data_IF_223176031595
#
_entry.id   IF_223176031595
#
_cell.length_a   1.000
_cell.length_b   1.000
_cell.length_c   1.000
_cell.angle_alpha   90.00
_cell.angle_beta   90.00
_cell.angle_gamma   90.00
#
_symmetry.space_group_name_H-M   'P 1'
#
loop_
_entity.id
_entity.type
_entity.pdbx_description
1 polymer ?
#
# COMPACT_ATOMS: atom_id res chain seq x y z
N UNK A 1 -18.01 16.60 -7.70
CA UNK A 1 -16.26 15.88 -7.02
C UNK A 1 -15.28 16.25 -6.38
N UNK A 2 -15.11 17.68 -6.09
CA UNK A 2 -13.75 17.99 -5.63
C UNK A 2 -13.86 17.85 -3.51
N UNK A 3 -15.31 17.91 -3.24
CA UNK A 3 -15.36 17.31 -1.40
C UNK A 3 -15.11 15.41 -1.61
N UNK A 4 -14.96 14.70 -2.43
CA UNK A 4 -14.92 13.46 -1.93
C UNK A 4 -13.54 12.98 -1.99
N UNK A 5 -12.43 13.75 -2.78
CA UNK A 5 -11.26 13.42 -2.42
C UNK A 5 -10.51 13.75 -1.04
N UNK A 6 -11.05 14.40 -0.11
CA UNK A 6 -10.92 14.92 1.44
C UNK A 6 -11.49 13.06 1.86
N UNK A 7 -12.60 12.82 2.07
CA UNK A 7 -13.19 11.74 2.51
C UNK A 7 -12.30 10.21 1.82
N UNK A 8 -11.35 10.38 0.64
CA UNK A 8 -10.84 9.17 0.26
C UNK A 8 -9.96 8.92 1.27
N UNK A 9 -8.92 10.44 1.65
CA UNK A 9 -7.70 10.33 2.15
C UNK A 9 -7.99 9.61 3.57
N UNK A 10 -9.53 9.55 4.03
CA UNK A 10 -9.27 9.91 5.76
C UNK A 10 -9.91 8.77 5.71
N UNK A 11 -10.69 7.30 5.37
CA UNK A 11 -11.34 6.60 5.32
C UNK A 11 -10.17 5.35 5.44
N UNK A 12 -10.31 4.62 6.56
CA UNK A 12 -9.40 2.89 6.82
C UNK A 12 -10.31 1.95 5.94
N UNK A 13 -11.49 1.99 5.46
CA UNK A 13 -12.21 0.38 5.14
C UNK A 13 -12.02 0.19 3.66
N UNK A 14 -10.83 -0.62 3.56
CA UNK A 14 -10.04 -1.34 2.37
C UNK A 14 -11.84 -1.78 1.17
N UNK A 15 -13.07 -1.88 2.03
CA UNK A 15 -14.32 -1.66 0.55
C UNK A 15 -14.25 -0.48 0.18
N UNK A 16 -13.76 0.69 0.60
CA UNK A 16 -14.56 1.77 0.23
C UNK A 16 -13.45 2.83 -1.06
N UNK A 17 -12.19 1.99 -1.32
CA UNK A 17 -11.75 1.95 -2.94
C UNK A 17 -12.31 1.10 -3.72
N UNK A 18 -12.82 -0.41 -3.27
CA UNK A 18 -13.36 -0.36 -4.28
C UNK A 18 -15.11 0.10 -4.89
N UNK A 19 -15.89 0.55 -3.86
CA UNK A 19 -17.30 1.11 -4.41
C UNK A 19 -16.96 2.75 -4.58
N UNK A 20 -15.87 3.24 -4.34
CA UNK A 20 -15.50 4.32 -5.53
C UNK A 20 -14.74 3.83 -7.24
N UNK A 21 -14.48 3.04 -7.09
CA UNK A 21 -14.14 2.47 -8.41
C UNK A 21 -15.56 1.77 -9.35
N UNK A 22 -16.84 1.49 -8.73
CA UNK A 22 -18.01 1.19 -8.88
C UNK A 22 -18.47 2.25 -9.75
N UNK A 23 -18.74 3.28 -8.13
CA UNK A 23 -19.50 4.62 -8.42
C UNK A 23 -18.79 5.07 -9.86
N UNK A 24 -17.60 5.22 -10.44
CA UNK A 24 -16.95 5.90 -11.37
C UNK A 24 -17.08 4.82 -12.40
N UNK A 25 -16.78 3.75 -12.27
CA UNK A 25 -17.53 2.80 -13.63
C UNK A 25 -19.27 3.35 -14.10
N UNK A 26 -20.13 3.33 -13.28
CA UNK A 26 -21.52 3.37 -13.38
C UNK A 26 -21.39 4.95 -13.79
N UNK A 27 -20.91 5.78 -13.53
CA UNK A 27 -20.80 7.30 -14.07
C UNK A 27 -20.39 7.23 -15.34
N UNK A 28 -19.33 6.61 -15.70
CA UNK A 28 -18.46 6.31 -17.20
C UNK A 28 -19.98 5.75 -17.71
N UNK A 29 -20.80 4.93 -17.63
CA UNK A 29 -21.09 3.71 -18.56
C UNK A 29 -23.16 4.76 -18.04
N UNK A 30 -23.48 5.85 -17.72
CA UNK A 30 -24.49 6.37 -17.73
C UNK A 30 -25.23 6.74 -18.85
N UNK A 31 -26.11 6.50 -19.26
CA UNK A 31 -27.38 6.98 -20.29
C UNK A 31 -27.03 8.72 -20.56
N UNK A 32 -26.83 9.38 -19.65
CA UNK A 32 -26.98 10.71 -19.27
C UNK A 32 -25.52 11.47 -19.79
N UNK A 33 -25.00 11.51 -21.07
CA UNK A 33 -23.61 11.53 -21.69
C UNK A 33 -23.02 12.92 -21.00
N UNK A 34 -23.95 14.14 -20.57
CA UNK A 34 -23.77 15.06 -19.98
C UNK A 34 -22.94 15.20 -18.25
N UNK A 35 -23.42 13.98 -18.11
CA UNK A 35 -22.88 13.93 -16.43
C UNK A 35 -21.96 13.17 -16.71
N UNK A 36 -21.09 12.29 -17.90
CA UNK A 36 -20.08 11.28 -18.26
C UNK A 36 -18.98 12.06 -17.60
N UNK A 37 -17.97 11.29 -16.72
CA UNK A 37 -16.60 12.47 -16.32
C UNK A 37 -16.04 12.41 -17.97
N UNK A 38 -15.34 13.64 -17.98
CA UNK A 38 -14.20 13.91 -18.66
C UNK A 38 -12.96 12.51 -18.76
N UNK A 39 -12.54 12.24 -19.32
CA UNK A 39 -10.94 11.69 -19.34
C UNK A 39 -10.11 12.21 -18.44
N UNK A 40 -9.63 13.74 -18.64
CA UNK A 40 -9.47 14.12 -17.57
C UNK A 40 -9.35 14.20 -15.82
N UNK A 41 -10.74 14.02 -15.73
CA UNK A 41 -11.56 14.19 -14.20
C UNK A 41 -11.74 12.44 -14.11
N UNK A 42 -11.53 11.42 -15.24
CA UNK A 42 -11.00 10.23 -14.42
C UNK A 42 -9.63 9.96 -14.19
N UNK A 43 -9.07 10.41 -15.05
CA UNK A 43 -7.46 10.40 -14.43
C UNK A 43 -7.33 10.83 -13.36
N UNK A 44 -7.85 11.72 -13.38
CA UNK A 44 -7.67 12.73 -11.44
C UNK A 44 -8.25 11.44 -10.72
N UNK A 45 -9.30 11.05 -10.57
CA UNK A 45 -9.72 10.79 -9.92
C UNK A 45 -9.30 9.16 -9.92
N UNK A 46 -8.77 8.56 -10.57
CA UNK A 46 -8.04 6.92 -10.64
C UNK A 46 -6.77 7.03 -10.20
N UNK A 47 -5.95 8.83 -9.86
CA UNK A 47 -4.87 8.57 -9.50
C UNK A 47 -5.07 9.30 -7.64
N UNK A 48 -5.77 9.80 -7.62
CA UNK A 48 -6.41 9.60 -5.99
C UNK A 48 -6.47 8.37 -5.47
N UNK A 49 -7.12 7.65 -5.89
CA UNK A 49 -7.99 6.08 -5.35
C UNK A 49 -6.61 5.45 -5.92
N UNK A 50 -5.25 5.36 -6.40
CA UNK A 50 -4.30 5.07 -6.82
C UNK A 50 -3.06 5.28 -5.50
N UNK A 51 -3.26 6.16 -5.07
CA UNK A 51 -2.28 7.06 -4.01
C UNK A 51 -2.69 6.31 -2.85
N UNK A 52 -4.25 6.55 -2.78
CA UNK A 52 -4.95 6.23 -1.49
C UNK A 52 -3.98 4.73 -0.98
N UNK A 53 -4.48 3.78 -1.70
CA UNK A 53 -4.40 2.33 -2.37
C UNK A 53 -2.41 1.75 -1.93
N UNK A 54 -1.86 2.57 -2.63
CA UNK A 54 0.05 2.67 -2.57
C UNK A 54 0.11 2.73 -1.11
N UNK A 55 -0.81 4.18 -0.52
CA UNK A 55 -0.18 4.53 1.22
C UNK A 55 -0.58 3.66 2.19
N UNK A 56 -1.81 2.68 1.90
CA UNK A 56 -2.03 1.61 2.56
C UNK A 56 -1.13 0.62 3.11
N UNK A 57 -1.42 0.28 1.62
CA UNK A 57 -0.14 -1.15 1.25
C UNK A 57 1.30 -0.65 1.75
N UNK A 58 1.60 0.28 2.18
CA UNK A 58 2.52 0.54 2.27
C UNK A 58 2.83 0.70 4.11
N UNK A 59 1.32 1.02 4.69
CA UNK A 59 1.12 0.91 6.17
C UNK A 59 1.27 -0.59 6.52
N UNK A 60 0.08 -1.34 5.62
CA UNK A 60 0.71 -2.85 6.16
C UNK A 60 1.49 -3.38 5.73
N UNK A 61 2.59 -3.46 4.97
CA UNK A 61 3.73 -4.22 5.15
C UNK A 61 5.05 -3.89 6.03
N UNK A 62 4.66 -1.97 6.51
CA UNK A 62 5.55 -1.38 7.68
C UNK A 62 4.56 -2.53 8.96
N UNK A 63 3.51 -2.66 9.18
CA UNK A 63 2.83 -3.07 10.12
C UNK A 63 3.16 -5.07 10.07
N UNK A 64 3.42 -5.20 9.52
CA UNK A 64 4.15 -6.95 9.02
C UNK A 64 5.37 -7.09 9.24
N UNK A 65 5.92 -5.64 9.27
CA UNK A 65 7.61 -6.27 9.44
C UNK A 65 7.67 -6.93 10.99
N UNK A 66 6.86 -6.43 11.71
CA UNK A 66 6.91 -6.39 13.17
C UNK A 66 6.92 -7.91 13.92
N UNK A 67 7.00 -9.21 12.92
CA UNK A 67 7.13 -10.07 13.41
C UNK A 67 8.09 -10.81 12.82
N UNK A 68 9.20 -11.36 13.68
CA UNK A 68 10.41 -12.10 13.47
C UNK A 68 11.68 -10.94 12.55
N UNK A 69 12.65 -10.43 13.72
CA UNK A 69 13.69 -11.16 13.72
C UNK A 69 14.31 -10.68 15.21
N UNK A 70 13.70 -12.07 16.05
CA UNK A 70 14.68 -12.12 17.20
C UNK A 70 15.70 -12.94 16.44
N UNK A 71 17.01 -12.44 16.83
CA UNK A 71 18.25 -12.75 17.18
C UNK A 71 19.42 -12.92 15.72
N UNK A 72 19.79 -11.75 15.41
CA UNK A 72 21.17 -11.41 14.93
C UNK A 72 21.82 -9.97 16.58
N UNK A 73 23.14 -10.22 16.79
CA UNK A 73 23.88 -11.28 16.31
C UNK A 73 24.76 -10.69 17.91
N UNK A 74 25.35 -11.79 18.53
CA UNK A 74 26.72 -11.88 19.56
C UNK A 74 27.01 -13.19 19.98
N UNK A 75 27.37 -13.72 19.26
CA UNK A 75 28.41 -15.65 19.71
C UNK A 75 29.11 -15.76 18.18
N UNK A 76 30.20 -14.83 18.18
CA UNK A 76 31.46 -15.26 17.84
C UNK A 76 32.44 -16.01 18.52
N UNK A 77 32.25 -17.20 19.43
CA UNK A 77 33.00 -17.77 20.28
C UNK A 77 34.17 -18.19 19.12
N UNK A 78 35.43 -17.50 19.14
CA UNK A 78 36.54 -17.79 18.34
C UNK A 78 37.01 -18.84 19.09
N UNK A 79 37.20 -20.40 18.56
CA UNK A 79 37.91 -21.21 18.85
C UNK A 79 38.79 -21.58 17.49
N UNK A 80 39.81 -21.13 17.31
CA UNK A 80 41.37 -21.21 17.03
C UNK A 80 41.72 -22.38 17.83
N UNK A 81 41.65 -23.09 17.62
CA UNK A 81 42.26 -24.86 18.00
C UNK A 81 43.09 -25.16 16.80
N UNK A 82 44.53 -24.42 16.85
CA UNK A 82 45.66 -24.96 15.97
C UNK A 82 46.20 -26.01 16.77
N UNK A 83 46.63 -27.17 16.19
CA UNK A 83 47.16 -28.57 16.51
C UNK A 83 49.02 -28.52 16.34
N UNK A 84 49.15 -29.18 17.54
CA UNK A 84 50.34 -29.73 17.40
C UNK A 84 51.93 -29.10 16.67
N UNK A 85 52.82 -28.78 17.81
CA UNK A 85 54.10 -29.64 17.03
C UNK A 85 54.95 -29.62 18.54
N UNK A 86 55.32 -30.95 19.20
CA UNK A 86 56.42 -31.10 20.25
C UNK A 86 57.68 -31.09 19.27
N UNK A 87 59.00 -30.74 20.40
CA UNK A 87 60.19 -31.82 20.24
C UNK A 87 60.62 -32.13 21.06
#
# INVERSE_FOLDING_TARGET
MEMVYSEILQTEDPVFVVNQIWKLAALCTTEEVDERPTMEQLAKHLGVLRRFWKKRRAEDVGASTGYCTEVEAAAAVGISGDEATEP
#
